data_IF_600578839258
#
_entry.id   IF_600578839258
#
_cell.length_a   1.000
_cell.length_b   1.000
_cell.length_c   1.000
_cell.angle_alpha   90.00
_cell.angle_beta   90.00
_cell.angle_gamma   90.00
#
_symmetry.space_group_name_H-M   'P 1'
#
loop_
_entity.id
_entity.type
_entity.pdbx_description
1 polymer ?
#
# COMPACT_ATOMS: atom_id res chain seq x y z
N UNK A 1 -19.24 -39.78 9.79
CA UNK A 1 -18.61 -39.36 8.43
C UNK A 1 -18.39 -37.65 8.59
N UNK A 2 -17.68 -37.09 9.05
CA UNK A 2 -17.13 -35.70 9.16
C UNK A 2 -17.15 -35.06 7.51
N UNK A 3 -18.07 -34.17 6.84
CA UNK A 3 -17.28 -34.08 5.93
C UNK A 3 -16.33 -32.19 6.26
N UNK A 4 -14.91 -32.21 6.37
CA UNK A 4 -14.79 -30.60 6.99
C UNK A 4 -14.53 -29.84 5.31
N UNK A 5 -15.81 -29.37 5.92
CA UNK A 5 -15.72 -27.88 4.66
C UNK A 5 -14.56 -26.84 4.84
N UNK A 6 -14.39 -26.93 3.59
CA UNK A 6 -13.13 -26.30 3.49
C UNK A 6 -13.84 -24.69 3.13
N UNK A 7 -13.52 -24.15 4.12
CA UNK A 7 -14.27 -22.51 3.76
C UNK A 7 -12.77 -22.24 3.17
N UNK A 8 -13.57 -21.70 1.73
CA UNK A 8 -12.62 -20.89 0.48
C UNK A 8 -12.11 -19.51 1.80
N UNK A 9 -11.17 -19.06 1.99
CA UNK A 9 -10.68 -17.81 2.63
C UNK A 9 -10.87 -16.91 1.71
N UNK A 10 -12.08 -16.25 1.60
CA UNK A 10 -12.47 -14.29 0.21
C UNK A 10 -11.28 -14.05 1.19
N UNK A 11 -10.43 -13.49 -0.25
CA UNK A 11 -9.33 -12.63 0.40
C UNK A 11 -9.86 -11.22 0.87
N UNK A 12 -9.27 -10.71 2.01
CA UNK A 12 -9.33 -9.36 2.28
C UNK A 12 -8.91 -8.40 1.72
N UNK A 13 -9.63 -7.87 1.60
CA UNK A 13 -9.42 -6.37 0.61
C UNK A 13 -8.45 -5.57 1.66
N UNK A 14 -7.50 -5.60 1.63
CA UNK A 14 -6.23 -4.27 2.44
C UNK A 14 -6.72 -3.47 1.49
N UNK A 15 -7.15 -2.26 1.98
CA UNK A 15 -7.48 -0.62 1.66
C UNK A 15 -6.39 0.10 2.31
N UNK A 16 -5.71 1.08 0.89
CA UNK A 16 -4.68 1.99 1.66
C UNK A 16 -5.59 3.38 1.59
N UNK A 17 -5.49 4.09 3.08
CA UNK A 17 -5.81 5.43 2.80
C UNK A 17 -4.69 6.55 3.50
N UNK A 18 -4.61 7.66 3.57
CA UNK A 18 -3.58 8.44 4.21
C UNK A 18 -3.87 8.44 5.90
N UNK A 19 -2.16 8.75 6.45
CA UNK A 19 -2.52 8.15 7.84
C UNK A 19 -3.48 9.42 8.28
N UNK A 20 -3.63 10.37 8.05
CA UNK A 20 -3.85 11.87 8.97
C UNK A 20 -5.68 12.11 9.03
N UNK A 21 -6.08 11.83 7.79
CA UNK A 21 -7.55 11.89 7.91
C UNK A 21 -8.30 10.44 7.56
N UNK A 22 -7.45 9.79 7.01
CA UNK A 22 -8.07 8.09 6.37
C UNK A 22 -9.34 8.64 5.06
N UNK A 23 -9.40 9.85 4.58
CA UNK A 23 -10.30 10.08 3.85
C UNK A 23 -9.85 9.60 2.51
N UNK A 24 -8.70 9.93 2.16
CA UNK A 24 -8.20 9.55 0.79
C UNK A 24 -7.44 7.75 0.54
N UNK A 25 -8.16 8.05 -0.40
CA UNK A 25 -7.75 6.21 -0.80
C UNK A 25 -6.53 6.80 -1.70
N UNK A 26 -5.58 5.53 -1.72
CA UNK A 26 -4.61 5.31 -2.41
C UNK A 26 -3.99 4.03 -3.04
N UNK A 27 -5.75 3.11 -2.85
CA UNK A 27 -5.50 2.06 -4.02
C UNK A 27 -5.76 0.96 -2.54
N UNK A 28 -5.61 -0.64 -3.29
CA UNK A 28 -5.68 -1.59 -2.71
C UNK A 28 -4.19 -2.56 -2.95
N UNK A 29 -3.88 -2.93 -1.86
CA UNK A 29 -2.80 -3.92 -1.56
C UNK A 29 -2.78 -5.07 -2.11
N UNK A 30 -4.26 -5.96 -1.90
CA UNK A 30 -4.34 -7.18 -1.92
C UNK A 30 -5.36 -7.48 -3.49
N UNK A 31 -6.20 -6.74 -3.87
CA UNK A 31 -6.78 -6.57 -5.09
C UNK A 31 -5.78 -7.31 -6.21
N UNK A 32 -6.34 -7.80 -7.08
CA UNK A 32 -6.05 -8.66 -8.16
C UNK A 32 -5.65 -7.47 -9.20
N UNK A 33 -4.55 -7.70 -9.95
CA UNK A 33 -3.64 -6.69 -10.71
C UNK A 33 -4.70 -5.80 -11.74
N UNK A 34 -5.85 -6.49 -11.97
CA UNK A 34 -6.89 -6.65 -13.39
C UNK A 34 -7.45 -5.16 -12.88
N UNK A 35 -7.86 -5.47 -11.42
CA UNK A 35 -9.06 -4.42 -10.60
C UNK A 35 -8.46 -2.74 -10.75
N UNK A 36 -9.33 -2.21 -11.14
CA UNK A 36 -9.24 -0.63 -11.01
C UNK A 36 -8.44 -0.18 -9.85
N UNK A 37 -9.02 -0.72 -8.89
CA UNK A 37 -8.05 0.39 -7.20
C UNK A 37 -6.79 -0.91 -6.79
N UNK A 38 -6.65 -1.95 -8.20
CA UNK A 38 -5.31 -2.75 -7.55
C UNK A 38 -4.30 -1.02 -7.31
N UNK A 39 -2.95 -1.32 -6.54
CA UNK A 39 -1.67 -0.56 -6.96
C UNK A 39 -0.88 -1.74 -8.18
N UNK A 40 -1.10 -2.91 -8.00
CA UNK A 40 -0.51 -3.34 -9.22
C UNK A 40 -1.02 -3.24 -10.67
N UNK A 41 -2.30 -2.49 -10.89
CA UNK A 41 -2.67 -1.91 -12.12
C UNK A 41 -1.54 -1.53 -13.11
N UNK A 42 -1.07 -1.62 -14.15
CA UNK A 42 -0.26 -0.48 -14.63
C UNK A 42 -1.36 0.57 -15.25
N UNK A 43 -2.24 0.11 -15.59
CA UNK A 43 -3.14 1.40 -16.41
C UNK A 43 -4.33 1.50 -15.28
N UNK A 44 -4.06 1.27 -14.28
CA UNK A 44 -5.09 1.59 -13.56
C UNK A 44 -4.74 2.90 -12.86
N UNK A 45 -6.02 4.00 -12.05
CA UNK A 45 -5.40 4.79 -11.36
C UNK A 45 -4.40 5.01 -10.42
N UNK A 46 -4.71 3.86 -9.91
CA UNK A 46 -3.67 3.26 -7.98
C UNK A 46 -2.52 2.61 -8.69
N UNK A 47 -1.73 2.05 -9.82
CA UNK A 47 -0.75 1.38 -9.81
C UNK A 47 -0.03 1.60 -10.90
N UNK A 48 -0.51 2.44 -11.99
CA UNK A 48 0.30 2.91 -12.99
C UNK A 48 1.22 4.46 -12.56
N UNK A 49 2.76 4.24 -12.54
CA UNK A 49 3.37 4.67 -12.43
C UNK A 49 3.51 6.80 -13.22
N UNK A 50 2.47 6.59 -13.71
CA UNK A 50 2.38 8.20 -14.38
C UNK A 50 1.19 8.92 -13.80
N UNK A 51 0.24 8.07 -12.91
CA UNK A 51 -1.01 8.77 -12.98
C UNK A 51 -0.95 9.13 -11.15
N UNK A 52 -1.81 10.39 -10.75
CA UNK A 52 -1.42 11.36 -10.29
C UNK A 52 -1.90 10.35 -8.69
N UNK A 53 -2.78 9.51 -8.80
CA UNK A 53 -3.18 8.99 -7.44
C UNK A 53 -2.50 7.33 -7.27
N UNK A 54 -1.76 7.23 -8.01
CA UNK A 54 -0.62 6.59 -7.55
C UNK A 54 0.09 6.47 -6.54
N UNK A 55 0.62 5.13 -5.80
CA UNK A 55 1.43 5.05 -4.93
C UNK A 55 2.83 5.05 -5.58
N UNK A 56 2.96 4.88 -6.91
CA UNK A 56 4.40 4.39 -7.58
C UNK A 56 4.43 5.89 -8.47
N UNK A 57 3.74 6.83 -8.58
CA UNK A 57 4.24 8.36 -9.28
C UNK A 57 4.75 8.67 -8.32
N UNK A 58 6.12 9.08 -8.48
CA UNK A 58 6.99 9.88 -7.73
C UNK A 58 7.14 11.26 -7.90
N UNK A 59 6.41 11.68 -8.20
CA UNK A 59 5.26 13.02 -8.54
C UNK A 59 3.97 13.23 -7.92
N UNK A 60 3.63 12.25 -7.55
CA UNK A 60 2.21 12.14 -6.70
C UNK A 60 2.04 12.33 -5.76
N UNK A 61 0.89 12.60 -4.93
CA UNK A 61 1.28 12.60 -3.49
C UNK A 61 1.25 11.18 -2.38
N UNK A 62 1.06 10.56 -3.17
CA UNK A 62 1.33 9.10 -2.23
C UNK A 62 2.54 8.43 -2.91
N UNK A 63 3.48 8.48 -4.39
CA UNK A 63 4.55 8.47 -4.80
C UNK A 63 5.58 9.25 -4.36
N UNK A 64 5.54 10.32 -4.50
CA UNK A 64 7.05 11.56 -3.55
C UNK A 64 7.39 11.36 -2.26
N UNK A 65 8.43 11.08 -2.22
CA UNK A 65 9.95 11.06 -1.22
C UNK A 65 9.44 12.37 -0.40
N UNK A 66 8.41 13.23 -0.97
CA UNK A 66 8.90 14.67 -0.48
C UNK A 66 7.18 14.92 0.43
N UNK A 67 6.55 14.33 -0.54
CA UNK A 67 5.13 14.24 0.06
C UNK A 67 4.65 13.93 2.06
N UNK A 68 3.92 15.01 2.59
CA UNK A 68 3.50 14.37 3.67
C UNK A 68 2.59 12.71 3.62
N UNK A 69 1.99 12.32 2.66
CA UNK A 69 1.34 11.55 2.93
C UNK A 69 1.71 10.20 2.08
N UNK A 70 3.00 10.47 1.70
CA UNK A 70 3.79 9.44 0.83
C UNK A 70 4.36 8.38 2.26
N UNK A 71 3.90 6.69 1.63
CA UNK A 71 4.94 6.01 2.51
C UNK A 71 6.46 6.00 2.19
N UNK A 72 7.09 6.63 1.40
CA UNK A 72 8.29 6.75 1.31
C UNK A 72 8.93 8.12 1.28
N UNK A 73 8.05 8.90 2.23
CA UNK A 73 8.91 9.80 2.44
C UNK A 73 9.42 8.98 4.18
N UNK A 74 10.84 9.91 4.44
CA UNK A 74 11.73 9.31 5.74
C UNK A 74 10.52 10.24 6.94
N UNK A 75 9.98 11.18 6.25
CA UNK A 75 9.48 12.71 7.31
C UNK A 75 8.18 12.33 7.28
N UNK A 76 7.06 11.86 6.62
CA UNK A 76 5.76 12.16 6.35
C UNK A 76 4.90 11.26 7.34
N UNK A 77 3.77 11.45 7.37
CA UNK A 77 2.33 10.32 8.22
C UNK A 77 3.07 9.29 7.29
N UNK A 78 2.21 9.15 6.00
CA UNK A 78 2.49 8.08 5.06
C UNK A 78 1.28 7.78 4.82
N UNK A 79 0.90 6.41 5.12
CA UNK A 79 -0.34 5.32 4.78
C UNK A 79 -0.76 4.38 5.45
N UNK A 80 -2.02 4.32 6.05
CA UNK A 80 -2.87 3.38 6.87
C UNK A 80 -3.42 1.85 6.08
N UNK A 81 -2.73 1.03 6.43
CA UNK A 81 -3.82 -0.64 6.06
C UNK A 81 -5.26 -0.76 6.43
N UNK A 82 -6.28 -0.60 5.82
CA UNK A 82 -7.56 -0.68 6.61
C UNK A 82 -8.22 -1.97 5.51
N UNK A 83 -9.12 -2.41 6.45
CA UNK A 83 -10.60 -3.45 5.52
C UNK A 83 -11.54 -2.58 5.27
N UNK A 84 -12.09 -3.72 4.54
CA UNK A 84 -13.87 -2.92 3.91
C UNK A 84 -14.38 -2.34 5.00
N UNK A 85 -14.24 -3.01 6.34
CA UNK A 85 -15.04 -2.78 7.65
C UNK A 85 -14.12 -1.33 7.91
N UNK A 86 -13.43 -1.03 8.18
CA UNK A 86 -12.81 0.29 8.69
C UNK A 86 -11.74 -0.40 9.75
N UNK A 87 -11.64 -1.36 9.89
CA UNK A 87 -10.36 -2.10 11.05
C UNK A 87 -9.21 -1.87 10.58
N UNK A 88 -8.31 -1.36 11.51
CA UNK A 88 -6.67 -1.01 11.13
C UNK A 88 -5.96 -1.78 11.33
N UNK A 89 -5.01 -2.30 9.98
CA UNK A 89 -4.42 -3.58 10.26
C UNK A 89 -2.76 -3.39 10.68
N UNK A 90 -2.27 -1.79 10.19
CA UNK A 90 -1.27 -1.10 11.09
C UNK A 90 -1.08 -0.24 9.55
N UNK A 91 0.40 0.54 10.21
CA UNK A 91 1.08 1.52 9.36
C UNK A 91 1.77 1.09 7.93
N UNK A 92 1.72 2.08 6.92
CA UNK A 92 2.44 1.91 5.56
C UNK A 92 3.09 3.29 5.79
N UNK A 93 4.49 3.26 6.73
CA UNK A 93 5.35 4.35 6.05
C UNK A 93 6.73 3.91 6.62
N UNK A 94 7.91 4.70 5.75
CA UNK A 94 9.20 4.78 6.37
C UNK A 94 9.67 5.26 7.49
N UNK A 95 8.99 6.38 7.51
CA UNK A 95 9.02 7.30 9.08
C UNK A 95 8.72 6.25 10.12
N UNK A 96 9.44 5.69 11.06
CA UNK A 96 9.55 5.10 12.52
C UNK A 96 8.66 5.74 13.20
N UNK A 97 8.69 7.01 13.41
CA UNK A 97 7.99 7.97 14.18
C UNK A 97 6.71 8.28 14.25
N UNK A 98 6.12 7.89 13.03
CA UNK A 98 4.63 8.55 12.41
C UNK A 98 3.38 7.83 12.49
N UNK A 99 3.79 6.48 13.65
CA UNK A 99 2.13 5.91 13.69
C UNK A 99 2.64 5.14 14.93
N UNK A 100 3.39 5.37 16.15
CA UNK A 100 3.55 4.89 17.34
C UNK A 100 3.71 3.82 17.71
N UNK A 101 2.39 3.25 18.15
CA UNK A 101 2.09 1.38 18.48
C UNK A 101 1.79 1.03 17.21
N UNK A 102 1.51 1.53 16.03
CA UNK A 102 0.82 1.16 14.99
C UNK A 102 2.34 0.08 14.35
N UNK A 103 2.46 -0.91 13.94
CA UNK A 103 3.54 -1.67 13.49
C UNK A 103 3.25 -1.81 12.08
N UNK A 104 3.83 -2.20 10.56
CA UNK A 104 4.50 -2.34 9.64
C UNK A 104 3.66 -3.98 9.57
N UNK A 105 2.88 -4.37 8.77
CA UNK A 105 2.59 -5.74 8.59
C UNK A 105 3.69 -6.00 7.74
N UNK A 106 3.69 -7.63 7.78
CA UNK A 106 4.99 -7.94 7.11
C UNK A 106 4.94 -8.31 5.55
N UNK A 107 4.20 -7.34 4.60
CA UNK A 107 4.25 -6.95 3.45
C UNK A 107 4.26 -5.88 2.99
N UNK A 108 4.31 -5.04 4.12
CA UNK A 108 4.17 -3.69 3.96
C UNK A 108 6.12 -3.39 4.56
N UNK A 109 6.12 -3.83 5.62
CA UNK A 109 7.35 -3.94 5.53
C UNK A 109 8.78 -4.29 4.67
N UNK A 110 8.11 -5.31 3.65
CA UNK A 110 8.82 -5.97 2.57
C UNK A 110 9.06 -5.06 1.35
N UNK A 111 7.55 -3.95 1.34
CA UNK A 111 8.04 -3.39 0.25
C UNK A 111 8.60 -1.88 0.98
N UNK A 112 9.01 -1.66 2.17
CA UNK A 112 9.81 -0.53 2.47
C UNK A 112 11.10 -1.06 2.45
N UNK A 113 11.49 -2.21 3.04
CA UNK A 113 12.96 -2.80 2.47
C UNK A 113 13.41 -3.03 1.42
N UNK A 114 12.22 -2.92 0.46
CA UNK A 114 12.85 -3.15 -0.98
C UNK A 114 12.91 -1.38 -1.46
N UNK A 115 12.18 -0.68 -1.13
CA UNK A 115 12.57 0.87 -1.21
C UNK A 115 14.27 1.32 -0.72
N UNK A 116 14.07 0.76 0.68
CA UNK A 116 15.64 1.36 1.12
C UNK A 116 16.52 0.64 0.70
N UNK A 117 16.12 -0.77 0.20
CA UNK A 117 17.77 -1.33 -1.00
C UNK A 117 17.54 -0.52 -2.54
N UNK A 118 16.79 -0.07 -3.14
CA UNK A 118 16.45 0.29 -4.50
C UNK A 118 16.82 1.83 -4.49
N UNK A 119 16.02 2.22 -3.93
CA UNK A 119 15.50 3.62 -3.59
C UNK A 119 14.26 4.32 -5.39
N UNK A 120 14.31 3.32 -6.44
CA UNK A 120 13.85 3.27 -7.38
C UNK A 120 11.99 2.98 -7.26
N UNK A 121 11.31 3.53 -6.98
CA UNK A 121 9.90 3.14 -7.21
C UNK A 121 9.40 2.37 -7.94
N UNK A 122 10.24 2.79 -9.97
CA UNK A 122 9.74 1.15 -10.70
C UNK A 122 9.85 0.35 -10.10
N UNK A 123 11.09 -0.19 -9.87
CA UNK A 123 12.09 -1.41 -9.49
C UNK A 123 11.23 -2.11 -8.16
N UNK A 124 10.54 -1.27 -7.46
CA UNK A 124 10.14 -1.56 -6.13
C UNK A 124 8.99 -1.91 -6.33
N UNK A 125 8.01 -1.46 -7.44
CA UNK A 125 6.45 -1.53 -7.83
C UNK A 125 6.49 -3.31 -8.62
N UNK A 126 7.90 -3.20 -9.88
CA UNK A 126 8.34 -4.65 -10.30
C UNK A 126 8.11 -5.81 -9.58
N UNK A 127 9.39 -5.70 -8.57
CA UNK A 127 9.42 -6.66 -7.21
C UNK A 127 8.28 -7.11 -6.43
N UNK A 128 7.30 -6.05 -5.99
CA UNK A 128 5.88 -6.44 -5.46
C UNK A 128 4.93 -6.72 -6.29
N UNK A 129 4.74 -6.71 -7.61
CA UNK A 129 3.64 -6.94 -8.69
C UNK A 129 3.95 -7.97 -9.60
N UNK A 130 4.83 -8.74 -9.66
CA UNK A 130 5.49 -9.54 -10.46
C UNK A 130 5.10 -11.26 -10.33
N UNK A 131 3.95 -11.13 -9.53
CA UNK A 131 3.42 -12.40 -8.76
C UNK A 131 2.61 -13.55 -9.72
#
# INVERSE_FOLDING_TARGET
MFAASFVEAKDIDLLLFDADTQSRFAGCLTCAPQEPDSICNETGSYGSRHLSKSLWNIHGPFGSKYSPDSPWNAKGAGLVVVDATGTVFGAFSRNPLSHGDQKAMSSVRYMITLYDRYTDLSIVRDLVCER
#
